data_IF_638378964062
#
_entry.id   IF_638378964062
#
_cell.length_a   1.000
_cell.length_b   1.000
_cell.length_c   1.000
_cell.angle_alpha   90.00
_cell.angle_beta   90.00
_cell.angle_gamma   90.00
#
_symmetry.space_group_name_H-M   'P 1'
#
loop_
_entity.id
_entity.type
_entity.pdbx_description
1 polymer ?
#
# COMPACT_ATOMS: atom_id res chain seq x y z
N UNK A 1 60.14 35.93 47.96
CA UNK A 1 59.85 35.31 47.11
C UNK A 1 59.46 34.05 46.95
N UNK A 2 58.59 33.63 46.72
CA UNK A 2 58.66 32.48 45.66
C UNK A 2 57.45 33.14 44.63
N UNK A 3 57.53 31.99 43.58
CA UNK A 3 56.61 32.03 42.17
C UNK A 3 55.40 32.98 41.95
N UNK A 4 55.41 33.48 40.83
CA UNK A 4 54.25 34.22 39.81
C UNK A 4 53.21 32.93 38.86
N UNK A 5 52.38 33.14 39.78
CA UNK A 5 51.43 31.84 38.51
C UNK A 5 50.41 33.39 38.08
N UNK A 6 50.44 33.33 36.67
CA UNK A 6 49.50 33.44 35.68
C UNK A 6 48.66 32.75 35.45
N UNK A 7 47.29 33.37 35.75
CA UNK A 7 45.95 33.04 34.67
C UNK A 7 44.75 34.15 34.21
N UNK A 8 44.59 33.68 32.93
CA UNK A 8 44.42 34.95 32.19
C UNK A 8 42.68 35.25 32.12
N UNK A 9 42.25 36.87 32.12
CA UNK A 9 41.05 37.36 32.11
C UNK A 9 40.24 36.44 30.49
N UNK A 10 39.09 36.02 30.65
CA UNK A 10 38.36 35.89 29.16
C UNK A 10 37.26 36.70 29.63
N UNK A 11 36.70 37.53 28.76
CA UNK A 11 35.76 38.15 28.54
C UNK A 11 35.07 37.78 27.41
N UNK A 12 33.53 37.46 27.64
CA UNK A 12 33.03 36.92 26.53
C UNK A 12 31.05 36.64 26.70
N UNK A 13 30.40 37.79 25.94
CA UNK A 13 29.21 38.17 26.09
C UNK A 13 28.15 37.17 25.66
N UNK A 14 26.89 37.36 26.00
CA UNK A 14 25.70 37.05 25.61
C UNK A 14 25.37 36.17 24.40
N UNK A 15 24.62 35.09 25.20
CA UNK A 15 23.28 34.85 24.08
C UNK A 15 22.59 33.83 24.47
N UNK A 16 21.57 34.29 25.68
CA UNK A 16 20.37 33.98 25.92
C UNK A 16 19.59 33.21 24.88
N UNK A 17 20.13 31.44 24.58
CA UNK A 17 19.75 31.34 23.71
C UNK A 17 18.13 31.51 22.71
N UNK A 18 17.53 31.84 21.46
CA UNK A 18 16.72 31.98 21.11
C UNK A 18 15.49 30.82 21.17
N UNK A 19 14.36 31.30 21.40
CA UNK A 19 12.80 30.82 21.03
C UNK A 19 13.06 29.26 20.88
N UNK A 20 11.97 28.89 22.04
CA UNK A 20 11.15 28.20 21.69
C UNK A 20 10.60 27.68 20.33
N UNK A 21 11.11 27.45 19.72
CA UNK A 21 10.47 26.48 18.62
C UNK A 21 9.31 25.63 18.89
N UNK A 22 8.63 25.70 19.33
CA UNK A 22 6.76 25.41 19.01
C UNK A 22 6.98 23.57 18.58
N UNK A 23 6.90 22.99 19.19
CA UNK A 23 6.63 21.48 19.09
C UNK A 23 5.40 21.55 18.10
N UNK A 24 5.25 22.16 17.25
CA UNK A 24 4.29 21.80 15.85
C UNK A 24 4.82 21.66 14.46
N UNK A 25 5.53 20.29 14.89
CA UNK A 25 5.42 19.21 13.30
C UNK A 25 5.15 17.97 14.36
N UNK A 26 3.82 17.61 14.69
CA UNK A 26 3.52 16.09 14.51
C UNK A 26 3.74 15.98 12.89
N UNK A 27 4.48 14.99 13.00
CA UNK A 27 5.11 14.24 10.96
C UNK A 27 3.92 13.44 11.26
N UNK A 28 3.09 13.92 10.33
CA UNK A 28 1.62 13.53 9.45
C UNK A 28 2.44 12.10 8.95
N UNK A 29 2.56 11.09 9.84
CA UNK A 29 2.79 9.79 8.80
C UNK A 29 1.51 10.03 7.77
N UNK A 30 2.57 9.91 6.64
CA UNK A 30 1.24 9.96 5.61
C UNK A 30 0.85 8.60 5.64
N UNK A 31 -0.50 7.79 5.23
CA UNK A 31 -1.09 6.56 5.34
C UNK A 31 -0.26 6.20 4.11
N UNK A 32 0.52 5.09 3.82
CA UNK A 32 1.41 4.54 2.61
C UNK A 32 0.10 4.53 2.03
N UNK A 33 -0.98 3.38 2.52
CA UNK A 33 -2.25 3.66 1.22
C UNK A 33 -2.72 4.65 1.01
N UNK A 34 -3.26 5.96 1.44
CA UNK A 34 -3.53 7.31 0.87
C UNK A 34 -2.32 7.25 -0.27
N UNK A 35 -1.28 7.09 -0.30
CA UNK A 35 -0.26 7.52 -1.10
C UNK A 35 -0.08 6.45 -2.53
N UNK A 36 -0.55 5.20 -2.12
CA UNK A 36 -0.42 4.04 -2.84
C UNK A 36 -1.59 4.09 -3.99
N UNK A 37 -3.07 4.66 -3.25
CA UNK A 37 -3.99 4.45 -4.43
C UNK A 37 -3.91 6.62 -4.86
N UNK A 38 -3.22 6.71 -4.35
CA UNK A 38 -2.92 8.28 -5.63
C UNK A 38 -2.07 7.93 -6.29
N UNK A 39 -1.26 7.43 -6.61
CA UNK A 39 -0.39 6.84 -7.90
C UNK A 39 -0.55 5.70 -8.67
N UNK A 40 -1.68 5.13 -8.20
CA UNK A 40 -2.21 3.92 -8.71
C UNK A 40 -2.67 3.93 -10.42
N UNK A 41 -2.41 3.30 -11.07
CA UNK A 41 -2.11 3.57 -12.58
C UNK A 41 -3.17 3.14 -13.24
N UNK A 42 -4.37 2.00 -12.68
CA UNK A 42 -5.47 1.83 -13.10
C UNK A 42 -6.36 2.03 -11.60
N UNK A 43 -7.36 3.35 -12.20
CA UNK A 43 -8.49 3.57 -11.14
C UNK A 43 -9.24 3.47 -11.83
N UNK A 44 -10.09 3.16 -12.69
CA UNK A 44 -11.13 3.31 -13.32
C UNK A 44 -11.17 1.96 -14.12
N UNK A 45 -12.37 1.46 -15.13
CA UNK A 45 -12.75 1.17 -15.98
C UNK A 45 -12.62 1.71 -17.12
N UNK A 46 -12.25 2.61 -17.78
CA UNK A 46 -11.86 3.04 -19.02
C UNK A 46 -10.27 3.09 -18.72
N UNK A 47 -9.44 3.48 -17.41
CA UNK A 47 -8.08 3.03 -17.34
C UNK A 47 -7.66 1.72 -17.60
N UNK A 48 -8.49 0.63 -17.26
CA UNK A 48 -8.48 -0.60 -17.43
C UNK A 48 -8.22 -1.27 -18.58
N UNK A 49 -9.36 -0.40 -19.46
CA UNK A 49 -9.53 -1.07 -21.11
C UNK A 49 -8.10 -0.10 -21.58
N UNK A 50 -7.53 1.03 -21.67
CA UNK A 50 -6.69 1.15 -21.80
C UNK A 50 -5.50 0.96 -21.45
N UNK A 51 -5.26 0.33 -20.60
CA UNK A 51 -4.14 -0.39 -20.20
C UNK A 51 -3.99 -1.65 -21.09
N UNK A 52 -5.00 -2.80 -20.90
CA UNK A 52 -5.29 -4.02 -21.30
C UNK A 52 -5.56 -4.02 -23.07
N UNK A 53 -5.72 -2.92 -23.53
CA UNK A 53 -5.58 -2.51 -25.25
C UNK A 53 -4.32 -2.73 -25.56
N UNK A 54 -3.51 -1.85 -24.24
CA UNK A 54 -2.09 -1.90 -24.91
C UNK A 54 -0.89 -3.08 -24.55
N UNK A 55 -1.13 -3.30 -23.20
CA UNK A 55 -0.80 -4.62 -22.45
C UNK A 55 0.64 -4.54 -22.74
N UNK A 56 1.69 -3.90 -22.15
CA UNK A 56 2.94 -3.90 -22.03
C UNK A 56 3.68 -4.91 -21.85
N UNK A 57 4.95 -5.30 -22.50
CA UNK A 57 5.32 -6.48 -22.18
C UNK A 57 5.85 -7.04 -21.08
N UNK A 58 6.15 -6.16 -20.02
CA UNK A 58 6.67 -5.96 -19.07
C UNK A 58 5.59 -5.84 -17.63
N UNK A 59 4.44 -5.86 -18.54
CA UNK A 59 2.97 -5.67 -17.23
C UNK A 59 2.91 -6.82 -16.42
N UNK A 60 2.79 -6.68 -15.41
CA UNK A 60 2.37 -7.58 -14.24
C UNK A 60 1.57 -8.45 -14.40
N UNK A 61 0.49 -7.86 -15.02
CA UNK A 61 -0.98 -8.96 -15.61
C UNK A 61 -0.47 -10.13 -16.74
N UNK A 62 0.54 -9.91 -17.06
CA UNK A 62 1.50 -10.86 -17.72
C UNK A 62 1.48 -12.09 -16.76
N UNK A 63 2.44 -11.92 -16.10
CA UNK A 63 2.65 -13.04 -14.62
C UNK A 63 1.80 -14.09 -14.79
N UNK A 64 0.18 -13.80 -14.64
CA UNK A 64 -0.94 -14.82 -14.94
C UNK A 64 -1.03 -15.45 -16.47
N UNK A 65 -1.76 -16.29 -16.26
CA UNK A 65 -1.50 -17.02 -17.59
C UNK A 65 -2.89 -16.58 -18.51
N UNK A 66 -3.03 -17.16 -19.58
CA UNK A 66 -3.99 -15.80 -20.77
C UNK A 66 -5.47 -15.67 -19.96
N UNK A 67 -5.73 -17.72 -19.55
CA UNK A 67 -6.92 -17.70 -18.85
C UNK A 67 -7.07 -17.06 -17.34
N UNK A 68 -6.15 -16.73 -16.52
CA UNK A 68 -6.50 -16.44 -14.73
C UNK A 68 -6.57 -15.10 -15.32
N UNK A 69 -5.47 -14.39 -15.82
CA UNK A 69 -5.55 -13.05 -16.14
C UNK A 69 -7.10 -12.55 -16.41
N UNK A 70 -7.75 -13.08 -17.72
CA UNK A 70 -9.27 -12.57 -18.13
C UNK A 70 -10.16 -12.93 -17.05
N UNK A 71 -10.18 -14.24 -16.09
CA UNK A 71 -10.66 -14.35 -15.24
C UNK A 71 -10.48 -13.01 -14.06
N UNK A 72 -9.56 -13.01 -13.77
CA UNK A 72 -8.92 -11.96 -12.65
C UNK A 72 -9.57 -10.33 -12.92
N UNK A 73 -9.18 -10.02 -14.51
CA UNK A 73 -9.67 -8.59 -14.72
C UNK A 73 -11.05 -8.68 -14.97
N UNK A 74 -12.00 -9.70 -15.56
CA UNK A 74 -13.19 -9.64 -15.40
C UNK A 74 -14.12 -9.73 -13.74
N UNK A 75 -12.84 -10.17 -12.71
CA UNK A 75 -13.73 -9.88 -11.43
C UNK A 75 -13.25 -8.53 -10.89
N UNK A 76 -13.11 -7.77 -11.64
CA UNK A 76 -12.46 -6.32 -11.18
C UNK A 76 -13.79 -5.58 -10.82
N UNK A 77 -14.57 -4.58 -9.86
CA UNK A 77 -15.38 -4.10 -9.11
C UNK A 77 -14.56 -2.62 -9.49
N UNK A 78 -14.91 -1.67 -9.72
CA UNK A 78 -14.51 -0.35 -9.90
C UNK A 78 -15.61 0.92 -8.76
N UNK A 79 -15.25 1.80 -8.08
CA UNK A 79 -16.41 2.55 -7.73
C UNK A 79 -15.43 4.06 -8.24
N UNK A 80 -16.30 5.54 -7.81
CA UNK A 80 -15.49 6.50 -8.10
C UNK A 80 -14.09 6.63 -6.88
N UNK A 81 -14.02 6.02 -6.28
CA UNK A 81 -12.79 6.04 -5.16
C UNK A 81 -11.35 5.04 -5.52
N UNK A 82 -11.76 4.18 -6.86
CA UNK A 82 -10.99 3.41 -7.46
C UNK A 82 -11.39 1.44 -7.58
N UNK A 83 -10.46 0.70 -7.36
CA UNK A 83 -10.80 -0.59 -7.60
C UNK A 83 -11.42 -0.80 -5.87
N UNK A 84 -12.94 -1.45 -5.94
CA UNK A 84 -13.69 -1.16 -4.14
C UNK A 84 -13.64 -2.93 -4.62
N UNK A 85 -13.18 -3.95 -5.51
CA UNK A 85 -13.49 -5.09 -5.01
C UNK A 85 -12.76 -6.52 -6.26
N UNK A 86 -12.26 -7.80 -5.89
CA UNK A 86 -11.84 -8.15 -6.65
C UNK A 86 -11.64 -9.63 -6.54
N UNK A 87 -11.47 -10.87 -7.16
CA UNK A 87 -11.38 -12.12 -6.74
C UNK A 87 -9.80 -12.66 -7.01
N UNK A 88 -9.47 -13.22 -5.71
CA UNK A 88 -8.07 -13.51 -5.59
C UNK A 88 -7.31 -14.64 -5.84
N UNK A 89 -8.41 -15.70 -6.07
CA UNK A 89 -8.38 -17.58 -6.49
C UNK A 89 -7.67 -17.64 -7.47
N UNK A 90 -7.43 -16.95 -8.89
CA UNK A 90 -6.11 -16.67 -9.59
C UNK A 90 -4.68 -16.37 -9.10
N UNK A 91 -4.86 -15.23 -8.30
CA UNK A 91 -3.59 -14.72 -7.56
C UNK A 91 -3.03 -16.16 -6.76
N UNK A 92 -3.95 -16.69 -5.98
CA UNK A 92 -3.38 -17.49 -5.33
C UNK A 92 -2.92 -19.05 -5.87
N UNK A 93 -3.63 -19.16 -6.98
CA UNK A 93 -3.37 -20.17 -7.91
C UNK A 93 -1.96 -19.99 -8.36
N UNK A 94 -1.95 -19.35 -8.94
CA UNK A 94 -0.70 -18.85 -10.06
C UNK A 94 0.46 -18.17 -9.39
N UNK A 95 0.41 -17.18 -8.29
CA UNK A 95 1.11 -16.23 -8.65
C UNK A 95 1.83 -16.69 -6.59
N UNK A 96 3.24 -16.11 -6.79
CA UNK A 96 4.04 -16.06 -5.18
C UNK A 96 3.37 -14.63 -4.65
N UNK A 97 2.82 -14.32 -3.64
CA UNK A 97 2.63 -13.05 -2.73
C UNK A 97 3.64 -12.07 -3.47
N UNK A 98 5.11 -11.98 -4.01
CA UNK A 98 5.79 -10.65 -4.10
C UNK A 98 4.98 -10.07 -5.91
N UNK A 99 4.91 -11.31 -6.57
CA UNK A 99 4.19 -10.99 -8.24
C UNK A 99 2.65 -10.58 -7.91
N UNK A 100 1.73 -11.10 -6.99
CA UNK A 100 0.26 -10.56 -6.52
C UNK A 100 0.44 -9.20 -6.30
N UNK A 101 1.88 -9.24 -5.28
CA UNK A 101 1.85 -7.50 -4.39
C UNK A 101 1.78 -6.47 -5.99
N UNK A 102 2.75 -6.94 -6.75
CA UNK A 102 2.99 -6.57 -8.53
C UNK A 102 1.43 -6.05 -9.13
N UNK A 103 1.14 -6.96 -9.03
CA UNK A 103 -0.32 -6.98 -9.92
C UNK A 103 -1.25 -6.05 -9.41
N UNK A 104 -1.55 -6.16 -7.89
CA UNK A 104 -2.32 -5.31 -6.99
C UNK A 104 -2.04 -3.91 -7.10
N UNK A 105 -0.44 -3.44 -7.58
CA UNK A 105 0.08 -2.55 -7.76
C UNK A 105 -0.42 -1.57 -8.43
N UNK A 106 -1.22 -1.91 -10.01
CA UNK A 106 -1.25 -1.54 -10.83
C UNK A 106 -2.44 -1.08 -10.05
N UNK A 107 -3.26 -1.14 -9.38
CA UNK A 107 -4.71 -0.36 -8.50
C UNK A 107 -4.60 0.33 -7.17
N UNK A 108 -3.28 0.29 -6.89
CA UNK A 108 -3.16 0.85 -5.62
C UNK A 108 -3.46 -0.26 -4.43
N UNK A 109 -3.27 -1.61 -4.88
CA UNK A 109 -4.09 -2.22 -3.61
C UNK A 109 -3.09 -3.25 -3.02
N UNK A 110 -1.73 -3.10 -3.11
CA UNK A 110 -0.35 -3.69 -3.22
C UNK A 110 -0.74 -4.33 -1.26
N UNK A 111 -0.72 -3.83 -0.47
CA UNK A 111 -1.05 -4.01 0.73
C UNK A 111 -2.41 -5.10 1.18
N UNK A 112 -3.19 -5.61 0.06
CA UNK A 112 -3.75 -6.53 0.72
C UNK A 112 -3.85 -7.51 0.27
N UNK A 113 -2.52 -8.01 -0.28
CA UNK A 113 -1.34 -9.29 -0.16
C UNK A 113 -1.77 -10.00 1.72
N UNK A 114 -1.48 -8.76 2.24
CA UNK A 114 -1.26 -9.51 3.59
C UNK A 114 -2.64 -10.07 4.32
N UNK A 115 -3.66 -10.02 3.53
CA UNK A 115 -5.04 -10.41 3.99
C UNK A 115 -5.66 -11.32 2.82
N UNK A 116 -4.76 -11.78 1.49
CA UNK A 116 -5.58 -13.14 0.92
C UNK A 116 -4.87 -14.14 1.62
N UNK A 117 -5.53 -15.64 1.54
CA UNK A 117 -5.30 -16.49 2.01
C UNK A 117 -4.36 -17.68 1.14
N UNK A 118 -3.46 -18.08 1.77
CA UNK A 118 -2.99 -19.14 0.88
C UNK A 118 -2.10 -18.59 -0.03
N UNK A 119 -1.63 -17.36 -0.08
CA UNK A 119 -0.64 -16.63 -0.76
C UNK A 119 0.84 -17.39 -0.91
N UNK A 120 1.07 -17.78 -2.01
CA UNK A 120 2.87 -18.28 -1.85
C UNK A 120 3.51 -18.07 -1.24
N UNK A 121 4.62 -18.00 -0.95
CA UNK A 121 5.71 -16.92 -0.06
C UNK A 121 7.01 -18.23 -0.30
N UNK A 122 7.62 -18.62 -1.05
CA UNK A 122 8.56 -19.30 -1.65
C UNK A 122 10.08 -18.79 -1.57
N UNK A 123 9.90 -17.65 -1.24
CA UNK A 123 11.66 -16.72 -1.11
C UNK A 123 11.17 -15.70 -0.02
N UNK A 124 12.12 -15.43 0.30
CA UNK A 124 12.17 -14.32 1.05
C UNK A 124 11.88 -12.51 0.83
N UNK A 125 11.95 -12.52 -0.55
CA UNK A 125 11.04 -11.34 -1.48
C UNK A 125 9.14 -11.50 -1.16
N UNK A 126 9.01 -12.60 -1.54
CA UNK A 126 7.42 -13.34 -1.00
C UNK A 126 7.17 -12.93 0.43
N UNK A 127 7.98 -13.45 1.37
CA UNK A 127 7.92 -13.12 2.82
C UNK A 127 7.44 -11.36 3.20
N UNK A 128 8.61 -10.83 2.86
CA UNK A 128 8.88 -9.41 2.52
C UNK A 128 7.84 -8.76 2.20
N UNK A 129 7.60 -9.03 1.23
CA UNK A 129 5.90 -8.24 0.47
C UNK A 129 4.97 -8.39 1.43
N UNK A 130 4.50 -9.30 1.81
CA UNK A 130 3.69 -9.62 2.95
C UNK A 130 4.07 -8.80 4.82
N UNK A 131 5.03 -8.71 5.37
CA UNK A 131 5.55 -8.44 5.93
C UNK A 131 5.41 -6.92 6.07
N UNK A 132 5.65 -6.34 4.44
CA UNK A 132 5.42 -4.90 4.77
C UNK A 132 4.26 -4.19 4.44
N UNK A 133 3.24 -5.33 3.68
CA UNK A 133 1.90 -5.22 3.15
C UNK A 133 1.22 -5.32 4.84
N UNK A 134 1.67 -6.18 6.01
CA UNK A 134 0.86 -6.10 7.17
C UNK A 134 1.12 -4.81 7.77
N UNK A 135 2.61 -4.59 7.90
CA UNK A 135 2.87 -2.69 8.67
C UNK A 135 2.04 -1.57 8.31
N UNK A 136 1.53 -1.47 6.90
CA UNK A 136 0.89 -0.62 5.89
C UNK A 136 -1.00 -0.75 6.37
N UNK A 137 -1.00 -2.03 6.72
CA UNK A 137 -2.61 -2.73 7.32
C UNK A 137 -2.78 -2.17 8.41
N UNK A 138 -2.03 -1.63 9.53
CA UNK A 138 -2.11 -1.48 10.66
C UNK A 138 -3.49 -0.69 11.09
N UNK A 139 -4.15 -0.73 12.44
CA UNK A 139 -5.03 -0.10 12.60
C UNK A 139 -5.97 1.19 12.81
N UNK A 140 -4.94 2.20 12.09
CA UNK A 140 -5.24 3.52 12.02
C UNK A 140 -5.61 3.95 11.45
N UNK A 141 -6.23 2.65 10.17
CA UNK A 141 -7.05 2.86 8.90
C UNK A 141 -8.38 2.41 9.11
N UNK A 142 -9.47 3.05 8.97
CA UNK A 142 -11.03 3.02 8.99
C UNK A 142 -11.48 2.06 7.92
N UNK A 143 -10.88 1.62 6.49
CA UNK A 143 -10.95 0.63 5.93
C UNK A 143 -10.41 -0.67 5.92
N UNK A 144 -10.79 -1.47 6.52
CA UNK A 144 -10.43 -3.03 6.08
C UNK A 144 -10.87 -3.62 5.31
N UNK A 145 -9.54 -4.28 4.84
CA UNK A 145 -9.75 -5.08 3.51
C UNK A 145 -10.47 -6.28 3.92
N UNK A 146 -11.91 -6.47 3.72
CA UNK A 146 -12.85 -7.60 4.07
C UNK A 146 -12.43 -8.93 3.44
N UNK A 147 -11.79 -10.11 3.77
CA UNK A 147 -12.01 -11.24 2.74
C UNK A 147 -13.13 -12.28 2.57
N UNK A 148 -13.15 -12.56 1.41
CA UNK A 148 -14.89 -13.70 1.04
C UNK A 148 -16.15 -12.51 1.08
N UNK A 149 -15.75 -11.06 0.52
CA UNK A 149 -16.55 -10.32 0.55
C UNK A 149 -16.69 -9.84 -0.57
N UNK A 150 -17.27 -9.36 -1.26
CA UNK A 150 -17.90 -7.69 -2.23
C UNK A 150 -18.13 -6.66 -1.76
N UNK A 151 -17.95 -5.77 -2.93
CA UNK A 151 -18.55 -4.25 -3.00
C UNK A 151 -19.79 -4.62 -3.70
N UNK A 152 -21.15 -4.32 -2.99
CA UNK A 152 -22.25 -4.82 -3.61
C UNK A 152 -23.23 -2.91 -3.40
N UNK A 153 -22.88 -2.39 -2.68
CA UNK A 153 -22.90 -0.94 -2.62
C UNK A 153 -22.12 0.09 -2.40
N UNK A 154 -22.05 1.31 -2.20
CA UNK A 154 -21.59 1.94 -1.05
C UNK A 154 -21.50 2.04 0.43
N UNK A 155 -19.98 1.56 0.83
CA UNK A 155 -19.86 1.21 2.20
C UNK A 155 -20.75 0.10 2.57
N UNK A 156 -20.37 -0.89 1.52
CA UNK A 156 -21.64 -2.08 1.29
C UNK A 156 -20.72 -3.39 1.05
N UNK A 157 -20.20 -4.02 1.76
CA UNK A 157 -19.57 -5.30 1.93
C UNK A 157 -20.61 -6.36 1.97
N UNK A 158 -20.60 -7.37 0.92
CA UNK A 158 -21.62 -8.70 1.47
C UNK A 158 -20.76 -9.58 0.76
N UNK A 159 -21.14 -10.64 1.31
CA UNK A 159 -20.29 -11.98 1.28
C UNK A 159 -20.46 -12.74 -0.35
N UNK A 160 -19.26 -12.80 -0.35
CA UNK A 160 -18.34 -13.69 -1.87
C UNK A 160 -17.33 -14.49 -1.56
N UNK A 161 -17.44 -15.54 -1.44
CA UNK A 161 -16.07 -16.55 -1.23
C UNK A 161 -15.49 -16.37 -2.50
N UNK A 162 -13.76 -16.21 -2.47
CA UNK A 162 -12.68 -15.95 -3.29
C UNK A 162 -12.51 -14.09 -3.44
N UNK A 163 -13.47 -13.47 -3.06
CA UNK A 163 -13.10 -11.73 -2.94
C UNK A 163 -12.82 -11.48 -1.84
N UNK A 164 -11.96 -10.32 -2.22
CA UNK A 164 -11.78 -8.95 -1.14
C UNK A 164 -12.53 -7.60 -1.73
N UNK A 165 -12.93 -7.24 -0.22
CA UNK A 165 -13.82 -5.73 -0.47
C UNK A 165 -12.63 -5.43 -0.08
N UNK A 166 -12.97 -4.26 -0.43
CA UNK A 166 -11.81 -2.76 -0.24
C UNK A 166 -12.21 -1.90 0.55
N UNK A 167 -12.43 -1.85 1.74
CA UNK A 167 -13.25 -1.23 2.62
C UNK A 167 -13.16 0.56 2.79
N UNK A 168 -12.31 0.91 1.90
CA UNK A 168 -11.93 2.59 1.78
C UNK A 168 -12.43 2.55 0.30
N UNK A 169 -12.91 2.09 -0.63
CA UNK A 169 -13.28 1.93 -1.63
C UNK A 169 -14.78 1.94 -2.17
N UNK A 170 -15.07 0.58 -1.42
CA UNK A 170 -16.48 0.39 -1.53
C UNK A 170 -16.97 1.39 -0.51
#
# INVERSE_FOLDING_TARGET
MPAITALALFFGADVMARDALTPGYESREVDQRILDQDVALIRSNEDLQKYVRLLPQDSPLRMLSSGARKRFISSLTFSPNGLSSYSYDDLVYELTAYEAYKVLALFGQQASVAVIPGLRQPDEISKAAVSSAKSISSPKYDGTDYRDMKCEAPATCSPATGRICLGTNC
#
